data_IF_905341039670
#
_entry.id   IF_905341039670
#
_cell.length_a   1.000
_cell.length_b   1.000
_cell.length_c   1.000
_cell.angle_alpha   90.00
_cell.angle_beta   90.00
_cell.angle_gamma   90.00
#
_symmetry.space_group_name_H-M   'P 1'
#
loop_
_entity.id
_entity.type
_entity.pdbx_description
1 polymer ?
#
# COMPACT_ATOMS: atom_id res chain seq x y z
N UNK A 1 18.79 -7.53 -3.02
CA UNK A 1 17.66 -8.03 -2.01
C UNK A 1 16.09 -7.92 -2.83
N UNK A 2 15.18 -8.72 -2.94
CA UNK A 2 14.38 -8.35 -3.51
C UNK A 2 13.16 -7.20 -2.77
N UNK A 3 12.42 -6.28 -3.56
CA UNK A 3 11.59 -5.48 -3.14
C UNK A 3 10.31 -6.23 -2.71
N UNK A 4 9.55 -7.16 -3.41
CA UNK A 4 8.46 -7.81 -2.92
C UNK A 4 8.86 -9.67 -3.10
N UNK A 5 8.24 -10.61 -2.53
CA UNK A 5 8.48 -11.67 -2.63
C UNK A 5 7.38 -12.12 -2.52
N UNK A 6 7.17 -13.35 -3.59
CA UNK A 6 5.64 -13.84 -3.43
C UNK A 6 6.02 -15.61 -3.41
N UNK A 7 5.76 -15.97 -2.40
CA UNK A 7 6.02 -17.78 -2.59
C UNK A 7 4.71 -18.60 -2.14
N UNK A 8 4.97 -19.68 -3.40
CA UNK A 8 3.66 -20.68 -2.96
C UNK A 8 2.20 -20.38 -2.84
N UNK A 9 1.81 -19.05 -3.71
CA UNK A 9 0.87 -18.83 -3.62
C UNK A 9 -0.41 -19.60 -4.30
N UNK A 10 -1.24 -19.57 -3.86
CA UNK A 10 -2.83 -20.60 -3.98
C UNK A 10 -3.74 -19.76 -3.43
N UNK A 11 -4.87 -19.60 -4.57
CA UNK A 11 -5.87 -19.11 -3.82
C UNK A 11 -6.68 -19.77 -4.98
N UNK A 12 -8.38 -19.64 -4.15
CA UNK A 12 -9.62 -19.95 -5.44
C UNK A 12 -10.86 -18.78 -5.11
N UNK A 13 -11.31 -18.68 -6.00
CA UNK A 13 -12.55 -18.07 -6.19
C UNK A 13 -13.60 -18.62 -6.18
N UNK A 14 -14.77 -19.41 -5.43
CA UNK A 14 -15.60 -19.98 -5.28
C UNK A 14 -14.93 -21.41 -5.68
N UNK A 15 -15.76 -22.19 -6.98
CA UNK A 15 -15.06 -23.17 -7.28
C UNK A 15 -13.74 -23.01 -8.23
N UNK A 16 -13.32 -22.32 -8.76
CA UNK A 16 -12.46 -21.58 -9.48
C UNK A 16 -10.82 -21.54 -8.57
N UNK A 17 -10.16 -22.43 -8.95
CA UNK A 17 -8.89 -22.49 -8.83
C UNK A 17 -8.46 -21.14 -9.63
N UNK A 18 -7.96 -20.05 -9.11
CA UNK A 18 -6.86 -18.72 -9.98
C UNK A 18 -5.37 -19.10 -10.01
N UNK A 19 -4.89 -19.67 -9.03
CA UNK A 19 -3.33 -19.97 -8.60
C UNK A 19 -3.27 -21.51 -7.96
N UNK A 20 -2.40 -21.92 -8.37
CA UNK A 20 -1.35 -23.06 -7.47
C UNK A 20 0.18 -23.37 -7.30
N UNK A 21 0.34 -22.49 -6.25
CA UNK A 21 1.91 -22.74 -5.91
C UNK A 21 2.79 -21.67 -6.99
N UNK A 22 2.09 -20.72 -6.92
CA UNK A 22 2.61 -19.38 -7.83
C UNK A 22 3.45 -18.65 -7.17
N UNK A 23 4.81 -18.23 -7.74
CA UNK A 23 5.58 -17.64 -6.82
C UNK A 23 6.30 -16.25 -7.87
N UNK A 24 6.75 -15.41 -7.71
CA UNK A 24 7.92 -14.56 -8.05
C UNK A 24 8.41 -13.29 -7.15
N UNK A 25 9.53 -13.05 -7.77
CA UNK A 25 10.47 -11.32 -7.20
C UNK A 25 10.52 -10.71 -8.23
N UNK A 26 10.65 -9.43 -7.10
CA UNK A 26 10.31 -8.11 -7.84
C UNK A 26 11.38 -7.45 -7.21
N UNK A 27 12.65 -6.98 -8.16
CA UNK A 27 13.83 -6.29 -7.90
C UNK A 27 13.75 -4.93 -8.05
N UNK A 28 14.76 -4.09 -7.56
CA UNK A 28 14.70 -2.66 -7.25
C UNK A 28 14.93 -2.18 -9.21
N UNK A 29 14.23 -1.11 -9.69
CA UNK A 29 14.27 -1.17 -11.13
C UNK A 29 13.78 -1.80 -11.92
N UNK A 30 13.04 -3.03 -11.61
CA UNK A 30 12.13 -4.00 -12.45
C UNK A 30 10.63 -3.96 -13.05
N UNK A 31 10.00 -3.80 -14.03
CA UNK A 31 8.91 -3.76 -13.92
C UNK A 31 8.33 -4.94 -14.49
N UNK A 32 7.11 -5.44 -13.79
CA UNK A 32 6.63 -6.19 -14.38
C UNK A 32 5.21 -6.32 -14.52
N UNK A 33 4.57 -7.44 -15.99
CA UNK A 33 3.20 -6.94 -16.37
C UNK A 33 2.53 -8.53 -16.00
N UNK A 34 1.58 -7.77 -15.33
CA UNK A 34 0.70 -9.25 -15.44
C UNK A 34 -0.52 -9.30 -16.67
N UNK A 35 -0.30 -10.73 -17.36
CA UNK A 35 -1.51 -10.24 -18.30
C UNK A 35 -2.25 -11.74 -18.40
N UNK A 36 -3.12 -11.59 -19.29
CA UNK A 36 -4.50 -13.06 -18.76
C UNK A 36 -5.65 -12.36 -19.79
N UNK A 37 -6.37 -13.23 -19.57
CA UNK A 37 -8.11 -12.94 -19.88
C UNK A 37 -8.76 -12.53 -18.61
N UNK A 38 -9.90 -11.89 -19.34
CA UNK A 38 -10.73 -11.68 -18.13
C UNK A 38 -11.48 -12.39 -17.08
N UNK A 39 -11.21 -12.39 -15.99
CA UNK A 39 -11.29 -13.76 -14.83
C UNK A 39 -10.04 -14.70 -14.74
N UNK A 40 -9.00 -13.75 -15.41
CA UNK A 40 -8.02 -15.08 -14.85
C UNK A 40 -7.84 -14.80 -13.19
N UNK A 41 -7.93 -13.48 -12.88
CA UNK A 41 -7.46 -13.27 -11.19
C UNK A 41 -6.94 -12.16 -11.19
N UNK A 42 -6.40 -11.77 -12.45
CA UNK A 42 -4.75 -10.59 -12.36
C UNK A 42 -5.54 -9.60 -10.89
N UNK A 43 -6.83 -9.05 -10.92
CA UNK A 43 -7.76 -7.76 -9.51
C UNK A 43 -7.32 -8.93 -8.47
N UNK A 44 -7.55 -9.63 -8.14
CA UNK A 44 -7.27 -10.65 -7.14
C UNK A 44 -5.91 -10.57 -6.58
N UNK A 45 -5.57 -11.05 -7.36
CA UNK A 45 -3.72 -11.00 -7.33
C UNK A 45 -3.03 -9.74 -6.92
N UNK A 46 -3.31 -8.55 -7.35
CA UNK A 46 -3.11 -7.49 -6.79
C UNK A 46 -3.59 -7.04 -5.45
N UNK A 47 -5.18 -7.40 -4.57
CA UNK A 47 -5.75 -7.02 -3.88
C UNK A 47 -4.64 -8.15 -2.93
N UNK A 48 -4.64 -9.26 -3.24
CA UNK A 48 -3.45 -9.93 -2.46
C UNK A 48 -2.40 -9.55 -1.94
N UNK A 49 -1.35 -9.02 -2.81
CA UNK A 49 -0.34 -8.52 -2.90
C UNK A 49 -0.62 -7.20 -1.93
N UNK A 50 -1.34 -6.68 -1.80
CA UNK A 50 -1.83 -4.93 -1.14
C UNK A 50 -1.77 -5.31 0.14
N UNK A 51 -2.06 -6.42 0.05
CA UNK A 51 -2.36 -7.02 1.89
C UNK A 51 -4.18 -6.68 2.00
N UNK A 52 -4.55 -6.21 0.79
CA UNK A 52 -6.88 -6.52 1.20
C UNK A 52 -7.60 -7.09 1.00
N UNK A 53 -6.58 -8.46 0.65
CA UNK A 53 -7.20 -10.20 0.18
C UNK A 53 -6.29 -10.90 1.03
N UNK A 54 -6.81 -11.85 1.59
CA UNK A 54 -6.19 -12.86 2.16
C UNK A 54 -5.66 -14.40 1.10
N UNK A 55 -4.71 -14.40 0.74
CA UNK A 55 -4.82 -16.06 0.04
C UNK A 55 -4.92 -17.13 0.88
N UNK A 56 -5.49 -18.47 0.14
CA UNK A 56 -5.71 -19.56 0.95
C UNK A 56 -4.50 -20.00 1.15
N UNK A 57 -3.37 -20.28 0.36
CA UNK A 57 -1.93 -20.43 0.52
C UNK A 57 -1.19 -19.54 0.12
N UNK A 58 0.25 -19.62 0.90
CA UNK A 58 1.42 -18.59 0.28
C UNK A 58 1.48 -17.60 1.05
N UNK A 59 2.71 -17.19 0.63
CA UNK A 59 3.65 -16.14 1.49
C UNK A 59 4.08 -14.78 0.80
N UNK A 60 3.25 -13.50 0.98
CA UNK A 60 3.94 -12.35 0.65
C UNK A 60 4.59 -11.60 1.69
N UNK A 61 5.83 -10.98 0.96
CA UNK A 61 6.74 -10.21 1.63
C UNK A 61 7.41 -9.34 1.06
N UNK A 62 6.98 -8.22 1.69
CA UNK A 62 7.57 -7.08 1.48
C UNK A 62 9.05 -6.25 1.53
N UNK A 63 9.62 -5.90 0.97
CA UNK A 63 10.82 -5.04 2.12
C UNK A 63 10.82 -3.92 3.29
N UNK A 64 11.37 -4.41 4.10
CA UNK A 64 10.61 -3.36 4.99
C UNK A 64 10.78 -1.71 4.79
N UNK A 65 10.45 -1.11 5.59
CA UNK A 65 10.10 0.49 5.42
C UNK A 65 9.85 1.14 3.72
N UNK A 66 9.42 0.26 3.24
CA UNK A 66 8.95 0.22 1.66
C UNK A 66 7.17 1.25 1.54
N UNK A 67 7.07 2.11 0.76
CA UNK A 67 5.72 2.41 0.74
C UNK A 67 5.40 2.35 -0.67
N UNK A 68 4.17 1.57 -0.55
CA UNK A 68 3.70 1.09 -1.56
C UNK A 68 2.40 1.89 -2.45
N UNK A 69 2.24 2.70 -3.56
CA UNK A 69 0.98 3.06 -4.18
C UNK A 69 0.50 2.08 -5.01
N UNK A 70 -0.66 2.32 -4.99
CA UNK A 70 -1.84 1.54 -5.99
C UNK A 70 -2.79 2.45 -6.39
N UNK A 71 -2.42 2.51 -8.33
CA UNK A 71 -3.74 3.05 -8.71
C UNK A 71 -5.07 1.94 -9.26
N UNK A 72 -5.97 1.96 -8.49
CA UNK A 72 -7.34 1.46 -8.50
C UNK A 72 -7.75 1.76 -9.78
N UNK A 73 -8.24 0.41 -10.47
CA UNK A 73 -9.11 0.61 -11.20
C UNK A 73 -10.64 1.22 -11.63
N UNK A 74 -11.05 1.56 -10.34
CA UNK A 74 -12.37 2.49 -9.99
C UNK A 74 -11.67 3.26 -8.90
N UNK A 75 -10.94 4.70 -9.31
CA UNK A 75 -10.54 5.26 -7.74
C UNK A 75 -11.54 6.31 -7.54
N UNK A 76 -11.70 5.75 -6.37
CA UNK A 76 -13.07 6.82 -5.49
C UNK A 76 -12.19 7.96 -4.98
N UNK A 77 -13.61 9.17 -5.88
CA UNK A 77 -13.09 10.34 -5.63
C UNK A 77 -13.90 10.95 -4.66
N UNK A 78 -13.60 11.68 -3.71
CA UNK A 78 -14.16 12.64 -2.48
C UNK A 78 -14.63 13.45 -3.84
N UNK A 79 -15.89 13.85 -3.55
CA UNK A 79 -16.38 14.88 -4.41
C UNK A 79 -16.03 16.20 -3.98
N UNK A 80 -15.89 16.41 -2.47
CA UNK A 80 -15.71 17.92 -2.14
C UNK A 80 -14.27 18.46 -1.86
N UNK A 81 -13.45 17.53 -2.69
CA UNK A 81 -11.86 17.96 -2.54
C UNK A 81 -11.41 18.54 -4.20
N UNK A 82 -10.44 19.51 -3.79
CA UNK A 82 -10.43 20.02 -4.72
C UNK A 82 -9.18 18.84 -5.47
N UNK A 83 -8.77 18.65 -6.64
CA UNK A 83 -7.49 17.91 -7.06
C UNK A 83 -6.42 18.05 -6.45
N UNK A 84 -6.04 19.41 -5.85
CA UNK A 84 -4.44 19.91 -4.83
C UNK A 84 -4.95 18.93 -3.33
N UNK A 85 -6.25 19.19 -2.91
CA UNK A 85 -6.87 18.62 -1.71
C UNK A 85 -6.76 17.06 -1.51
N UNK A 86 -7.03 16.81 -2.78
CA UNK A 86 -6.91 15.30 -3.04
C UNK A 86 -5.60 14.69 -3.39
N UNK A 87 -4.55 15.58 -3.99
CA UNK A 87 -2.82 14.78 -3.51
C UNK A 87 -2.24 15.03 -2.65
N UNK A 88 -2.82 16.22 -2.03
CA UNK A 88 -2.22 16.34 -0.35
C UNK A 88 -2.62 14.88 -0.06
N UNK A 89 -3.97 14.45 0.34
CA UNK A 89 -4.03 12.95 1.11
C UNK A 89 -2.89 11.29 1.00
N UNK A 90 -2.13 11.73 -0.22
CA UNK A 90 -1.06 10.72 0.02
C UNK A 90 0.33 11.25 0.66
N UNK A 91 -0.12 12.88 1.37
CA UNK A 91 0.89 13.24 2.39
C UNK A 91 0.63 13.00 3.96
N UNK A 92 -0.64 12.77 3.92
CA UNK A 92 -1.37 12.48 5.60
C UNK A 92 -0.38 12.40 6.03
N UNK A 93 0.56 11.53 6.25
CA UNK A 93 1.72 11.30 7.35
C UNK A 93 2.54 11.83 7.78
N UNK A 94 2.89 13.01 6.99
CA UNK A 94 3.94 13.70 6.87
C UNK A 94 3.22 14.68 7.41
N UNK A 95 1.43 15.45 7.23
CA UNK A 95 1.02 16.33 7.36
C UNK A 95 0.83 15.86 9.03
N UNK A 96 0.28 14.95 9.46
CA UNK A 96 0.50 14.07 11.23
C UNK A 96 1.71 14.48 11.71
N UNK A 97 3.14 14.21 11.39
CA UNK A 97 4.35 14.59 12.50
C UNK A 97 4.33 15.91 12.16
N UNK A 98 4.08 16.67 10.81
CA UNK A 98 3.97 18.23 11.40
C UNK A 98 3.62 18.66 12.40
N UNK A 99 2.23 18.80 11.95
CA UNK A 99 1.32 19.05 13.73
C UNK A 99 1.91 18.83 14.73
N UNK A 100 2.18 17.39 14.94
CA UNK A 100 2.99 17.32 16.21
C UNK A 100 4.02 17.50 16.33
N UNK A 101 5.39 17.59 15.47
CA UNK A 101 5.88 18.84 15.85
C UNK A 101 6.01 20.35 16.44
N UNK A 102 4.59 20.78 15.19
CA UNK A 102 4.46 22.33 15.91
C UNK A 102 3.54 22.10 17.40
N UNK A 103 2.94 21.17 17.95
CA UNK A 103 2.75 21.10 19.25
C UNK A 103 3.94 21.06 19.87
N UNK A 104 4.82 20.43 19.82
CA UNK A 104 6.29 20.01 20.46
C UNK A 104 6.78 21.47 20.68
N UNK A 105 6.91 22.39 19.62
CA UNK A 105 7.69 23.38 19.58
C UNK A 105 6.43 24.40 20.90
N UNK A 106 5.48 24.56 20.74
CA UNK A 106 4.13 25.06 21.45
C UNK A 106 4.35 24.40 22.91
N UNK A 107 4.97 23.74 23.22
CA UNK A 107 4.90 23.13 24.46
C UNK A 107 6.21 23.32 25.31
N UNK A 108 7.06 23.25 24.04
CA UNK A 108 8.47 23.87 25.01
C UNK A 108 8.42 25.74 24.93
N UNK A 109 7.86 26.76 24.38
CA UNK A 109 7.75 27.48 24.37
C UNK A 109 6.87 27.91 25.55
N UNK A 110 5.78 27.35 26.15
CA UNK A 110 5.14 27.17 27.04
C UNK A 110 5.92 26.92 28.09
N UNK A 111 7.10 25.75 28.48
CA UNK A 111 7.30 25.12 29.50
C UNK A 111 8.60 26.17 29.70
N UNK A 112 9.49 27.15 28.67
CA UNK A 112 10.14 28.11 28.74
C UNK A 112 9.62 29.76 29.65
N UNK A 113 8.53 29.74 29.46
CA UNK A 113 7.91 30.64 29.85
C UNK A 113 7.50 30.68 31.34
N UNK A 114 7.54 29.43 31.87
CA UNK A 114 7.13 29.01 33.59
C UNK A 114 8.26 28.94 34.09
N UNK A 115 9.52 29.09 33.46
CA UNK A 115 11.01 28.68 34.19
C UNK A 115 11.27 30.51 34.34
N UNK A 116 10.70 31.49 33.56
CA UNK A 116 11.03 32.83 33.67
C UNK A 116 10.10 33.36 34.76
#
# INVERSE_FOLDING_TARGET
>A
MSLLEVKNLSHTYGDKKLYSNAGFELYKGEHMGIVGVNGAGKSTLLKIICGTAIPDEGEIKWQPNINIGILDQYAEIIEDYSVYDYLKTAFNELYKIEEKLNKSYEEMACNIMKIL
#
